data_IF_420604562488
#
_entry.id   IF_420604562488
#
_cell.length_a   1.000
_cell.length_b   1.000
_cell.length_c   1.000
_cell.angle_alpha   90.00
_cell.angle_beta   90.00
_cell.angle_gamma   90.00
#
_symmetry.space_group_name_H-M   'P 1'
#
loop_
_entity.id
_entity.type
_entity.pdbx_description
1 polymer ?
#
# COMPACT_ATOMS: atom_id res chain seq x y z
N UNK A 1 -13.22 14.35 -3.15
CA UNK A 1 -12.60 13.82 -1.93
C UNK A 1 -13.50 13.28 -1.15
N UNK A 2 -12.79 12.44 0.06
CA UNK A 2 -13.63 11.53 0.97
C UNK A 2 -14.90 13.09 1.71
N UNK A 3 -16.15 12.30 1.83
CA UNK A 3 -16.53 12.97 2.63
C UNK A 3 -16.16 12.95 4.05
N UNK A 4 -15.96 12.39 4.58
CA UNK A 4 -15.85 11.95 6.16
C UNK A 4 -14.18 11.13 6.71
N UNK A 5 -13.24 11.88 7.00
CA UNK A 5 -11.85 11.27 7.24
C UNK A 5 -11.92 11.28 8.82
N UNK A 6 -11.25 9.99 9.21
CA UNK A 6 -11.06 10.52 10.75
C UNK A 6 -9.51 9.10 10.73
N UNK A 7 -8.62 10.07 11.31
CA UNK A 7 -7.38 9.66 11.61
C UNK A 7 -7.04 8.98 13.25
N UNK A 8 -6.66 7.91 13.11
CA UNK A 8 -6.29 6.79 14.43
C UNK A 8 -5.20 7.20 13.93
N UNK A 9 -4.73 7.54 16.28
CA UNK A 9 -3.29 7.43 16.65
C UNK A 9 -3.26 6.99 17.75
N UNK A 10 -2.59 6.66 18.25
CA UNK A 10 -1.91 6.78 20.14
C UNK A 10 -2.51 7.53 20.61
N UNK A 11 -2.93 7.14 21.66
CA UNK A 11 -3.59 8.08 22.78
C UNK A 11 -2.44 9.13 23.14
N UNK A 12 -1.20 8.59 23.23
CA UNK A 12 -0.29 9.63 23.99
C UNK A 12 -0.12 10.92 22.66
N UNK A 13 -0.37 10.78 21.80
CA UNK A 13 -0.05 11.62 20.98
C UNK A 13 -1.55 12.32 19.96
N UNK A 14 -2.25 11.89 20.58
CA UNK A 14 -3.76 12.23 20.06
C UNK A 14 -3.91 14.00 19.80
N UNK A 15 -3.67 14.29 21.10
CA UNK A 15 -3.95 16.23 21.23
C UNK A 15 -2.58 16.71 20.02
N UNK A 16 -1.54 16.42 20.26
CA UNK A 16 -1.06 16.97 19.43
C UNK A 16 -1.00 16.76 17.87
N UNK A 17 -1.52 15.71 17.09
CA UNK A 17 -1.69 15.35 15.97
C UNK A 17 -3.28 16.82 15.70
N UNK A 18 -3.99 16.19 16.51
CA UNK A 18 -5.35 16.84 16.81
C UNK A 18 -5.11 18.52 16.36
N UNK A 19 -4.16 19.19 17.00
CA UNK A 19 -3.65 20.73 16.45
C UNK A 19 -3.09 20.67 15.49
N UNK A 20 -2.93 19.70 14.77
CA UNK A 20 -2.12 20.19 12.77
C UNK A 20 -2.56 19.48 11.78
N UNK A 21 -3.92 19.16 12.19
CA UNK A 21 -4.77 18.05 10.95
C UNK A 21 -5.78 19.34 11.32
N UNK A 22 -5.85 19.51 9.13
CA UNK A 22 -7.04 20.72 9.19
C UNK A 22 -8.05 20.24 9.62
N UNK A 23 -9.00 20.67 10.21
CA UNK A 23 -10.51 21.11 10.84
C UNK A 23 -11.21 20.11 10.46
N UNK A 24 -11.07 19.68 9.11
CA UNK A 24 -12.44 18.51 8.41
C UNK A 24 -11.88 17.30 8.92
N UNK A 25 -10.55 16.68 8.99
CA UNK A 25 -10.10 15.70 9.79
C UNK A 25 -10.04 15.30 11.23
N UNK A 26 -11.32 13.88 11.34
CA UNK A 26 -11.24 13.89 12.98
C UNK A 26 -9.93 12.94 13.49
N UNK A 27 -9.95 13.46 15.02
CA UNK A 27 -8.59 12.47 15.14
C UNK A 27 -9.28 11.43 16.47
N UNK A 28 -8.99 10.33 16.30
CA UNK A 28 -9.18 9.21 17.53
C UNK A 28 -8.21 8.37 17.82
N UNK A 29 -8.44 7.91 19.03
CA UNK A 29 -7.10 6.99 19.14
C UNK A 29 -7.49 5.28 18.71
N UNK A 30 -6.47 4.93 18.35
CA UNK A 30 -5.61 3.14 17.95
C UNK A 30 -6.26 2.27 19.08
N UNK A 31 -6.96 2.85 20.35
CA UNK A 31 -7.52 1.61 21.35
C UNK A 31 -8.27 0.89 20.35
N UNK A 32 -8.23 -0.59 20.76
CA UNK A 32 -8.90 -1.60 19.70
C UNK A 32 -10.40 -1.08 20.37
N UNK A 33 -11.42 -0.89 19.56
CA UNK A 33 -12.93 -0.47 19.41
C UNK A 33 -13.27 -1.08 18.25
N UNK A 34 -14.17 -1.98 18.47
CA UNK A 34 -14.85 -2.33 17.19
C UNK A 34 -15.55 -1.69 16.35
N UNK A 35 -16.05 -0.35 17.09
CA UNK A 35 -16.97 0.51 16.80
C UNK A 35 -15.78 1.22 15.50
N UNK A 36 -14.63 1.33 15.87
CA UNK A 36 -13.93 2.29 15.01
C UNK A 36 -13.67 1.87 13.26
N UNK A 37 -13.89 0.80 13.30
CA UNK A 37 -13.89 0.17 11.69
C UNK A 37 -15.49 0.15 11.39
N UNK A 38 -16.44 -0.58 11.94
CA UNK A 38 -17.58 -1.00 11.72
C UNK A 38 -18.58 0.02 10.62
N UNK A 39 -18.15 0.97 10.61
CA UNK A 39 -19.13 2.10 9.84
C UNK A 39 -17.78 2.61 8.68
N UNK A 40 -16.75 2.28 8.26
CA UNK A 40 -15.75 2.89 7.57
C UNK A 40 -16.31 2.03 6.28
N UNK A 41 -15.84 2.52 4.85
CA UNK A 41 -16.18 2.32 3.51
C UNK A 41 -14.42 1.84 3.36
N UNK A 42 -13.73 2.60 4.07
CA UNK A 42 -12.02 2.17 4.01
C UNK A 42 -11.37 1.91 4.81
N UNK A 43 -10.61 1.90 4.67
CA UNK A 43 -9.68 1.57 6.14
C UNK A 43 -8.32 1.42 5.75
N UNK A 44 -7.18 2.81 5.59
CA UNK A 44 -5.49 3.14 4.97
C UNK A 44 -5.09 3.10 6.38
N UNK A 45 -3.89 1.66 6.42
CA UNK A 45 -2.49 1.92 7.22
C UNK A 45 -1.87 1.69 6.93
N UNK A 46 -0.69 1.38 7.74
CA UNK A 46 0.68 1.59 7.84
C UNK A 46 1.35 2.93 7.96
N UNK A 47 1.31 3.80 7.21
CA UNK A 47 2.16 5.00 7.58
C UNK A 47 2.57 5.62 8.99
N UNK A 48 3.65 5.60 9.40
CA UNK A 48 4.09 5.97 10.98
C UNK A 48 3.29 5.61 12.01
N UNK A 49 2.75 3.69 11.55
CA UNK A 49 2.30 2.75 12.91
C UNK A 49 3.38 2.69 13.84
N UNK A 50 4.31 2.50 13.18
CA UNK A 50 5.08 2.00 13.85
C UNK A 50 5.57 0.07 13.68
N UNK A 51 6.39 -0.28 14.58
CA UNK A 51 7.21 -1.82 14.62
C UNK A 51 6.65 -2.20 15.65
N UNK A 52 5.93 -2.38 16.96
CA UNK A 52 5.90 -2.76 18.38
C UNK A 52 5.06 -4.47 17.90
N UNK A 53 5.12 -4.95 19.08
CA UNK A 53 4.33 -6.09 19.16
C UNK A 53 2.66 -5.71 19.07
N UNK A 54 2.31 -4.77 19.49
CA UNK A 54 1.09 -3.99 20.02
C UNK A 54 0.40 -3.77 18.75
N UNK A 55 1.32 -3.33 17.81
CA UNK A 55 0.62 -2.85 16.21
C UNK A 55 0.60 -3.67 15.26
N UNK A 56 1.73 -4.87 15.42
CA UNK A 56 1.17 -6.15 14.90
C UNK A 56 -0.18 -6.78 15.19
N UNK A 57 -0.08 -7.31 16.48
CA UNK A 57 -1.66 -7.59 16.89
C UNK A 57 -2.91 -6.76 16.32
N UNK A 58 -2.69 -5.25 16.41
CA UNK A 58 -3.80 -4.82 16.00
C UNK A 58 -3.82 -4.94 14.46
N UNK A 59 -2.94 -5.34 13.74
CA UNK A 59 -2.80 -5.12 11.73
C UNK A 59 -3.61 -6.45 11.98
N UNK A 60 -3.53 -7.50 12.29
CA UNK A 60 -3.70 -8.73 12.43
C UNK A 60 -5.29 -8.96 12.77
N UNK A 61 -5.80 -8.04 14.08
CA UNK A 61 -7.02 -7.71 14.17
C UNK A 61 -7.70 -7.00 13.37
N UNK A 62 -7.55 -6.13 12.53
CA UNK A 62 -8.42 -5.44 11.77
C UNK A 62 -7.95 -6.63 10.40
N UNK A 63 -6.86 -7.17 9.95
CA UNK A 63 -7.11 -8.08 8.59
C UNK A 63 -8.29 -9.11 9.16
N UNK A 64 -8.57 -9.66 10.20
CA UNK A 64 -9.40 -10.79 10.34
C UNK A 64 -11.19 -10.46 10.85
N UNK A 65 -10.83 -8.93 11.18
CA UNK A 65 -12.17 -8.37 11.56
C UNK A 65 -12.75 -7.47 10.77
N UNK A 66 -12.31 -6.72 9.99
CA UNK A 66 -13.19 -5.82 9.25
C UNK A 66 -13.64 -6.41 7.58
N UNK A 67 -14.59 -6.08 7.23
CA UNK A 67 -15.10 -6.78 5.70
C UNK A 67 -14.87 -5.50 4.68
N UNK A 68 -14.80 -4.17 5.24
CA UNK A 68 -14.45 -3.52 3.88
C UNK A 68 -13.27 -3.36 3.10
N UNK A 69 -13.21 -2.32 2.86
CA UNK A 69 -11.86 -2.25 1.82
C UNK A 69 -10.64 -1.43 2.60
N UNK A 70 -9.56 -2.55 2.31
CA UNK A 70 -8.20 -2.50 2.68
C UNK A 70 -7.26 -1.40 1.69
N UNK A 71 -6.16 -0.60 2.43
CA UNK A 71 -4.96 0.13 2.12
C UNK A 71 -4.09 -0.09 2.93
N UNK A 72 -2.86 -1.59 2.21
CA UNK A 72 -1.80 -1.49 3.31
C UNK A 72 -0.88 -1.16 3.12
N UNK A 73 0.19 -0.13 3.73
CA UNK A 73 1.51 0.41 3.40
C UNK A 73 2.29 0.20 4.06
N UNK A 74 3.73 0.48 3.93
CA UNK A 74 4.73 0.81 5.10
C UNK A 74 5.02 -0.14 6.81
N UNK A 75 4.70 0.43 7.54
CA UNK A 75 4.85 -0.56 8.44
C UNK A 75 3.45 -1.85 8.69
N UNK A 76 2.30 -1.01 8.46
CA UNK A 76 1.26 -2.60 7.89
C UNK A 76 1.93 -3.61 7.12
N UNK A 77 2.81 -3.02 6.00
CA UNK A 77 3.33 -4.61 5.29
C UNK A 77 4.39 -5.21 6.33
N UNK A 78 4.91 -4.32 6.93
CA UNK A 78 5.73 -4.96 8.04
C UNK A 78 5.07 -6.14 8.72
N UNK A 79 4.26 -5.56 9.44
CA UNK A 79 3.66 -6.46 10.81
C UNK A 79 2.93 -7.68 9.63
N UNK A 80 2.95 -7.60 8.44
CA UNK A 80 2.38 -8.94 7.62
C UNK A 80 3.81 -10.30 8.00
N UNK A 81 4.75 -9.84 8.08
CA UNK A 81 5.97 -10.79 7.61
C UNK A 81 5.95 -10.99 6.73
N UNK A 82 6.48 -12.27 6.64
CA UNK A 82 6.08 -13.28 5.18
C UNK A 82 5.06 -13.26 4.84
N UNK A 83 4.84 -13.38 3.66
CA UNK A 83 3.82 -14.06 3.21
C UNK A 83 3.74 -14.77 2.20
N UNK A 84 4.87 -15.47 1.80
CA UNK A 84 5.06 -16.60 0.78
C UNK A 84 6.18 -16.32 0.41
N UNK A 85 7.18 -17.54 -0.26
CA UNK A 85 8.32 -17.75 -0.86
C UNK A 85 8.21 -17.98 -1.90
N UNK A 86 9.55 -18.09 -2.46
CA UNK A 86 9.71 -17.48 -4.06
C UNK A 86 11.14 -18.87 -4.07
N UNK A 87 10.77 -19.98 -5.08
CA UNK A 87 11.93 -20.88 -5.35
C UNK A 87 12.78 -20.46 -6.34
N UNK A 88 14.08 -20.24 -6.32
CA UNK A 88 14.73 -19.23 -7.36
C UNK A 88 15.14 -20.66 -8.31
N UNK A 89 14.89 -22.18 -7.84
CA UNK A 89 15.12 -22.46 -9.16
C UNK A 89 14.51 -22.76 -10.36
N UNK A 90 13.02 -22.39 -9.95
CA UNK A 90 12.29 -22.88 -11.08
C UNK A 90 12.20 -20.95 -11.56
N UNK A 91 12.12 -20.40 -10.83
CA UNK A 91 12.29 -19.16 -11.75
C UNK A 91 13.71 -19.09 -12.25
N UNK A 92 14.72 -19.38 -12.42
CA UNK A 92 15.70 -19.98 -13.46
C UNK A 92 15.23 -20.86 -14.51
N UNK A 93 14.54 -21.97 -14.23
CA UNK A 93 14.06 -22.60 -15.41
C UNK A 93 12.71 -22.23 -16.35
N UNK A 94 12.81 -20.70 -15.84
CA UNK A 94 11.20 -19.77 -16.60
C UNK A 94 9.33 -20.33 -16.10
N UNK A 95 9.90 -21.32 -14.66
CA UNK A 95 8.52 -22.11 -14.14
C UNK A 95 8.01 -20.94 -13.18
N UNK A 96 7.82 -19.80 -13.57
CA UNK A 96 7.20 -18.60 -12.65
C UNK A 96 5.74 -19.06 -11.76
N UNK A 97 5.32 -19.66 -12.08
CA UNK A 97 3.95 -20.39 -11.75
C UNK A 97 4.43 -21.33 -10.65
N UNK A 98 4.66 -21.90 -10.61
CA UNK A 98 5.44 -23.13 -9.82
C UNK A 98 6.18 -22.67 -8.83
N UNK A 99 6.97 -21.37 -8.59
CA UNK A 99 7.90 -21.18 -8.40
C UNK A 99 7.62 -20.19 -6.99
N UNK A 100 5.86 -19.92 -6.91
CA UNK A 100 5.80 -19.02 -6.18
C UNK A 100 4.89 -19.57 -4.84
N UNK A 101 4.79 -19.74 -4.00
CA UNK A 101 4.25 -20.43 -2.84
C UNK A 101 3.66 -19.60 -0.95
N UNK A 102 2.30 -19.36 -1.14
CA UNK A 102 1.52 -18.59 -0.23
C UNK A 102 1.91 -19.45 1.07
N UNK A 103 2.42 -18.49 2.12
CA UNK A 103 2.29 -19.01 3.01
C UNK A 103 1.55 -17.95 4.29
N UNK A 104 0.67 -16.79 3.77
CA UNK A 104 -0.51 -16.53 4.69
C UNK A 104 -1.22 -15.99 3.97
N UNK A 105 -2.71 -16.50 3.91
CA UNK A 105 -3.90 -15.87 3.15
C UNK A 105 -4.34 -14.44 3.61
N UNK A 106 -4.42 -13.40 2.30
CA UNK A 106 -4.25 -11.55 2.52
C UNK A 106 -5.85 -11.53 2.53
N UNK A 107 -6.55 -10.86 3.31
CA UNK A 107 -7.85 -10.45 2.58
C UNK A 107 -7.85 -9.56 1.09
N UNK A 108 -9.17 -9.83 0.71
CA UNK A 108 -8.71 -8.72 -0.76
C UNK A 108 -8.81 -7.43 -0.32
N UNK A 109 -7.73 -6.96 -0.78
CA UNK A 109 -7.08 -5.98 -0.40
C UNK A 109 -6.21 -4.91 -1.27
N UNK A 110 -5.71 -3.69 -1.35
CA UNK A 110 -4.61 -3.48 -2.34
C UNK A 110 -3.36 -2.83 -0.99
N UNK A 111 -2.45 -3.27 -1.82
CA UNK A 111 -1.14 -3.37 -0.76
C UNK A 111 -0.37 -2.32 -1.95
N UNK A 112 0.77 -1.63 -1.53
CA UNK A 112 1.45 -0.67 -2.06
C UNK A 112 2.94 -0.83 -1.37
N UNK A 113 3.81 -1.86 -1.65
CA UNK A 113 4.96 -2.07 -1.31
C UNK A 113 5.54 -1.35 -2.23
N UNK A 114 7.35 -1.13 -1.69
CA UNK A 114 8.12 -0.78 -2.53
C UNK A 114 9.47 -1.91 -2.41
N UNK A 115 10.17 -1.81 -3.35
CA UNK A 115 11.28 -2.97 -3.79
C UNK A 115 11.45 -3.40 -2.62
N UNK A 116 11.81 -3.17 -1.33
CA UNK A 116 12.61 -3.08 0.03
C UNK A 116 11.58 -4.02 0.57
N UNK A 117 10.27 -3.62 0.85
CA UNK A 117 8.91 -3.84 1.37
C UNK A 117 8.56 -5.13 0.99
N UNK A 118 8.68 -5.23 -0.75
CA UNK A 118 8.10 -6.52 -1.35
C UNK A 118 9.24 -7.88 -1.38
N UNK A 119 10.70 -7.28 -1.23
CA UNK A 119 11.76 -8.45 -1.13
C UNK A 119 11.58 -8.82 0.29
N UNK A 120 11.15 -8.68 1.53
CA UNK A 120 10.95 -9.17 2.78
C UNK A 120 9.55 -9.40 2.96
N UNK A 121 8.78 -9.43 2.06
CA UNK A 121 6.78 -9.89 2.07
C UNK A 121 7.47 -11.57 1.54
N UNK A 122 8.03 -11.75 0.42
CA UNK A 122 8.47 -12.80 -0.39
C UNK A 122 9.78 -13.40 -0.44
N UNK A 123 10.68 -12.99 0.47
CA UNK A 123 11.42 -13.98 1.26
C UNK A 123 12.84 -13.86 0.10
N UNK A 124 12.79 -12.69 -0.83
CA UNK A 124 13.66 -12.50 -2.14
C UNK A 124 14.68 -11.08 -2.35
N UNK A 125 15.41 -11.37 -2.58
CA UNK A 125 16.85 -9.90 -2.59
C UNK A 125 15.65 -8.95 -3.97
N UNK A 126 16.66 -7.65 -3.79
CA UNK A 126 16.51 -6.89 -5.09
C UNK A 126 16.94 -6.90 -6.05
N UNK A 127 17.59 -7.35 -6.48
CA UNK A 127 18.27 -7.65 -7.28
C UNK A 127 17.65 -8.94 -8.25
N UNK A 128 16.80 -9.80 -7.57
CA UNK A 128 16.19 -10.23 -8.21
C UNK A 128 14.64 -10.01 -8.36
N UNK A 129 14.13 -9.68 -7.67
CA UNK A 129 12.88 -9.09 -8.14
C UNK A 129 13.19 -7.52 -9.05
N UNK A 130 14.03 -7.05 -9.39
CA UNK A 130 14.35 -5.99 -10.30
C UNK A 130 14.64 -6.53 -11.67
N UNK A 131 14.77 -8.21 -11.72
CA UNK A 131 15.08 -8.73 -12.60
C UNK A 131 13.39 -9.62 -13.44
N UNK A 132 12.75 -9.87 -12.76
CA UNK A 132 11.62 -10.25 -12.46
C UNK A 132 10.37 -9.96 -11.98
N UNK A 133 10.54 -8.03 -12.40
CA UNK A 133 9.42 -7.40 -11.46
C UNK A 133 8.04 -7.53 -11.91
N UNK A 134 7.77 -7.50 -13.37
CA UNK A 134 6.42 -7.72 -13.81
C UNK A 134 5.77 -9.40 -13.03
N UNK A 135 6.57 -10.05 -13.50
CA UNK A 135 6.40 -11.66 -13.18
C UNK A 135 5.76 -11.94 -11.69
N UNK A 136 6.85 -11.41 -11.01
CA UNK A 136 6.83 -11.41 -9.19
C UNK A 136 5.70 -11.13 -9.09
N UNK A 137 4.88 -9.60 -9.37
CA UNK A 137 4.23 -8.69 -9.25
C UNK A 137 2.86 -9.48 -9.44
N UNK A 138 2.46 -10.17 -10.91
CA UNK A 138 1.37 -11.22 -11.32
C UNK A 138 1.35 -11.67 -10.33
N UNK A 139 2.47 -12.30 -9.86
CA UNK A 139 2.18 -13.98 -9.75
C UNK A 139 1.76 -13.78 -8.16
N UNK A 140 2.55 -12.80 -7.76
CA UNK A 140 2.16 -12.56 -5.85
C UNK A 140 0.33 -12.12 -5.79
N UNK A 141 -0.16 -10.75 -7.00
CA UNK A 141 -1.77 -11.16 -6.97
C UNK A 141 -2.84 -11.64 -7.41
N UNK A 142 -2.39 -12.74 -8.25
CA UNK A 142 -2.94 -13.54 -8.59
C UNK A 142 -2.74 -14.95 -7.55
N UNK A 143 -1.41 -15.06 -6.84
CA UNK A 143 -1.72 -16.17 -4.79
C UNK A 143 -2.14 -15.74 -4.20
N UNK A 144 -2.34 -14.65 -3.93
CA UNK A 144 -2.80 -13.80 -2.41
C UNK A 144 -4.39 -13.41 -2.80
N UNK A 145 -4.90 -13.45 -4.65
CA UNK A 145 -5.40 -12.46 -4.39
C UNK A 145 -5.78 -11.10 -4.26
N UNK A 146 -5.03 -10.20 -4.56
CA UNK A 146 -5.00 -9.23 -3.64
C UNK A 146 -4.23 -7.89 -4.90
N UNK A 147 -4.71 -7.15 -4.87
CA UNK A 147 -4.08 -5.84 -6.00
C UNK A 147 -2.85 -5.22 -5.24
N UNK A 148 -1.66 -5.10 -6.16
CA UNK A 148 -0.20 -5.49 -5.77
C UNK A 148 -0.03 -3.80 -6.68
N UNK A 149 0.43 -2.82 -5.99
CA UNK A 149 0.92 -1.68 -6.39
C UNK A 149 2.41 -1.75 -6.20
N UNK A 150 2.97 -2.62 -6.73
CA UNK A 150 4.73 -2.21 -6.82
C UNK A 150 4.96 -1.08 -7.00
N UNK A 151 5.84 -0.64 -5.85
CA UNK A 151 6.17 0.93 -6.19
C UNK A 151 7.47 0.60 -6.64
N UNK A 152 7.98 1.23 -7.77
CA UNK A 152 9.22 1.35 -9.06
C UNK A 152 9.41 2.55 -9.84
N UNK A 153 10.43 2.39 -10.52
CA UNK A 153 10.53 3.11 -11.68
C UNK A 153 10.58 2.00 -12.87
N UNK A 154 9.60 1.91 -13.73
CA UNK A 154 8.05 2.00 -13.93
C UNK A 154 7.28 1.46 -11.87
N UNK A 155 6.59 2.40 -11.81
CA UNK A 155 5.74 1.40 -10.51
C UNK A 155 4.73 0.95 -11.85
N UNK A 156 4.25 -0.19 -11.16
CA UNK A 156 2.95 -0.96 -11.67
C UNK A 156 1.91 -1.56 -10.28
N UNK A 157 0.80 -1.85 -11.54
CA UNK A 157 -0.12 -2.34 -9.96
C UNK A 157 -0.87 -3.42 -10.86
N UNK A 158 -0.66 -4.43 -10.30
CA UNK A 158 -1.01 -6.48 -10.55
C UNK A 158 -2.35 -6.72 -9.85
N UNK A 159 -2.99 -7.53 -11.07
CA UNK A 159 -4.44 -7.59 -10.20
C UNK A 159 -4.55 -9.23 -9.89
N UNK A 160 -5.75 -9.79 -9.45
CA UNK A 160 -5.77 -10.94 -9.12
C UNK A 160 -5.95 -11.46 -10.39
N UNK A 161 -6.35 -11.24 -11.57
CA UNK A 161 -6.30 -12.17 -12.74
C UNK A 161 -5.57 -12.07 -13.25
N UNK A 162 -4.01 -11.49 -13.05
CA UNK A 162 -3.26 -11.58 -14.25
C UNK A 162 -3.11 -10.62 -14.63
N UNK A 163 -3.80 -9.44 -15.07
CA UNK A 163 -3.17 -7.94 -15.69
C UNK A 163 -2.42 -7.27 -14.84
N UNK A 164 -1.40 -6.90 -15.39
CA UNK A 164 -0.39 -5.67 -15.01
C UNK A 164 -0.93 -4.31 -15.46
N UNK A 165 -0.85 -3.26 -15.25
CA UNK A 165 -0.60 -2.04 -15.40
C UNK A 165 1.19 -1.49 -15.17
N UNK A 166 1.11 -1.25 -15.97
CA UNK A 166 2.71 0.27 -15.79
C UNK A 166 2.53 0.93 -16.12
N UNK A 167 3.13 1.63 -14.75
CA UNK A 167 2.80 3.07 -15.07
C UNK A 167 4.21 3.84 -15.81
N UNK A 168 4.15 4.14 -16.81
CA UNK A 168 5.46 4.91 -17.37
C UNK A 168 5.83 6.52 -17.43
N UNK A 169 4.94 7.30 -16.24
CA UNK A 169 4.73 8.36 -15.79
C UNK A 169 5.42 8.59 -14.57
N UNK A 170 5.51 9.86 -14.44
CA UNK A 170 6.37 10.22 -13.06
C UNK A 170 7.78 10.62 -13.22
N UNK A 171 8.42 10.99 -12.07
CA UNK A 171 9.42 11.67 -11.89
C UNK A 171 10.94 11.58 -10.92
N UNK A 172 11.94 11.37 -10.67
CA UNK A 172 12.62 10.89 -9.42
C UNK A 172 12.26 12.23 -7.91
N UNK A 173 11.61 12.99 -8.42
CA UNK A 173 11.01 13.93 -7.47
C UNK A 173 9.98 12.72 -6.37
N UNK A 174 9.45 12.34 -7.08
CA UNK A 174 9.25 11.16 -6.25
C UNK A 174 9.56 10.60 -4.91
N UNK A 175 11.03 10.35 -5.60
CA UNK A 175 11.92 9.67 -4.27
C UNK A 175 11.69 9.96 -2.94
N UNK A 176 11.08 11.20 -2.51
CA UNK A 176 10.66 12.04 -1.52
C UNK A 176 10.12 11.32 -0.46
N UNK A 177 10.45 11.30 0.73
CA UNK A 177 9.72 10.70 1.84
C UNK A 177 8.36 11.32 1.93
N UNK A 178 7.05 10.83 2.40
CA UNK A 178 5.91 10.72 2.17
C UNK A 178 4.89 10.93 1.25
N UNK A 179 5.58 10.52 -0.12
CA UNK A 179 5.21 10.08 -1.31
C UNK A 179 4.48 8.86 -1.45
N UNK A 180 4.98 8.39 -0.83
CA UNK A 180 4.07 6.66 -0.86
C UNK A 180 2.79 7.33 0.32
N UNK A 181 2.52 7.84 1.22
CA UNK A 181 1.79 8.24 2.42
C UNK A 181 1.16 8.51 1.45
N UNK A 182 1.36 9.71 0.59
CA UNK A 182 0.50 10.60 -0.20
C UNK A 182 -0.54 9.68 -1.27
N UNK A 183 0.65 8.74 -1.55
CA UNK A 183 -0.26 7.49 -2.49
C UNK A 183 -1.26 6.38 -2.15
N UNK A 184 -0.97 6.57 -0.70
CA UNK A 184 -2.12 5.61 -0.10
C UNK A 184 -3.04 5.79 0.31
N UNK A 185 -3.20 7.62 0.81
CA UNK A 185 -4.14 8.43 0.84
C UNK A 185 -5.43 8.58 -0.18
N UNK A 186 -4.26 8.76 -1.48
CA UNK A 186 -5.12 9.31 -2.96
C UNK A 186 -5.85 7.86 -3.26
N UNK A 187 -5.32 6.61 -3.19
CA UNK A 187 -6.04 5.90 -3.31
C UNK A 187 -7.14 5.25 -2.80
N UNK A 188 -7.06 5.43 -1.10
CA UNK A 188 -8.09 5.36 -0.30
C UNK A 188 -9.08 6.36 -0.75
N UNK A 189 -9.40 7.39 -0.80
CA UNK A 189 -9.68 8.57 -1.50
C UNK A 189 -10.51 7.59 -2.84
N UNK A 190 -10.11 7.75 -3.60
CA UNK A 190 -10.53 7.11 -4.71
C UNK A 190 -11.77 6.19 -4.34
N UNK A 191 -11.35 4.93 -3.18
CA UNK A 191 -12.35 4.00 -2.60
C UNK A 191 -13.27 4.45 -2.61
N UNK A 192 -13.13 5.55 -1.34
CA UNK A 192 -14.59 5.96 -0.25
C UNK A 192 -14.94 6.94 -1.72
N UNK A 193 -15.22 7.20 -2.76
CA UNK A 193 -15.84 7.67 -3.58
C UNK A 193 -16.45 7.19 -4.66
N UNK A 194 -16.01 5.78 -4.03
CA UNK A 194 -17.01 4.21 -4.68
C UNK A 194 -16.60 3.83 -6.07
N UNK A 195 -15.02 3.90 -6.26
CA UNK A 195 -14.59 3.82 -6.93
C UNK A 195 -14.12 1.90 -6.61
N UNK A 196 -13.92 1.03 -7.87
CA UNK A 196 -13.42 -0.24 -7.20
C UNK A 196 -12.01 -0.12 -6.67
N UNK A 197 -11.71 -0.98 -5.67
CA UNK A 197 -10.38 -1.06 -5.44
C UNK A 197 -9.23 -1.47 -6.76
N UNK A 198 -9.36 -1.78 -7.95
CA UNK A 198 -9.27 -2.35 -9.10
C UNK A 198 -8.78 -0.44 -9.54
N UNK A 199 -9.87 0.24 -9.68
CA UNK A 199 -9.77 0.91 -10.31
C UNK A 199 -9.20 2.02 -9.87
N UNK A 200 -9.37 2.42 -8.01
CA UNK A 200 -8.71 3.30 -7.41
C UNK A 200 -6.99 2.96 -7.25
N UNK A 201 -6.82 1.78 -7.48
CA UNK A 201 -5.32 1.63 -7.62
C UNK A 201 -4.34 2.56 -8.61
N UNK A 202 -4.78 1.82 -10.02
CA UNK A 202 -4.66 2.28 -11.13
C UNK A 202 -4.69 3.76 -11.33
N UNK A 203 -6.07 4.32 -11.34
CA UNK A 203 -5.80 5.44 -11.10
C UNK A 203 -5.01 6.64 -10.29
N UNK A 204 -5.18 5.91 -8.81
CA UNK A 204 -4.31 6.47 -7.80
C UNK A 204 -3.03 6.58 -8.13
N UNK A 205 -1.97 5.68 -8.79
CA UNK A 205 -0.93 5.71 -9.55
C UNK A 205 -0.66 6.71 -10.45
N UNK A 206 -1.42 6.61 -11.55
CA UNK A 206 -1.68 8.05 -12.40
C UNK A 206 -1.54 9.23 -11.63
N UNK A 207 -2.83 9.61 -11.21
CA UNK A 207 -2.94 11.23 -10.76
C UNK A 207 -2.17 11.60 -9.76
N UNK A 208 -1.10 10.41 -8.71
CA UNK A 208 -0.06 11.09 -7.96
C UNK A 208 1.28 11.03 -9.02
N UNK A 209 1.67 10.59 -9.87
CA UNK A 209 2.75 10.43 -10.92
C UNK A 209 2.34 11.11 -11.80
N UNK A 210 1.16 11.60 -12.17
CA UNK A 210 0.82 13.04 -12.95
C UNK A 210 0.72 14.09 -12.29
N UNK A 211 0.58 14.36 -10.96
CA UNK A 211 1.09 15.82 -10.38
C UNK A 211 2.19 15.82 -9.87
N UNK A 212 3.13 14.93 -9.67
CA UNK A 212 4.30 15.08 -9.35
C UNK A 212 5.12 15.71 -10.64
N UNK A 213 4.45 14.91 -12.47
CA UNK A 213 5.46 15.73 -13.66
C UNK A 213 4.91 16.98 -13.58
N UNK A 214 3.60 17.71 -13.54
CA UNK A 214 2.95 18.80 -13.27
C UNK A 214 4.03 19.62 -12.51
N UNK A 215 4.38 19.20 -11.34
CA UNK A 215 4.64 19.60 -10.03
C UNK A 215 6.15 20.46 -10.89
N UNK A 216 7.06 19.52 -11.09
CA UNK A 216 8.22 19.15 -11.76
C UNK A 216 8.11 20.63 -12.86
N UNK A 217 7.66 20.96 -13.73
CA UNK A 217 7.58 21.67 -14.82
C UNK A 217 7.63 23.34 -14.47
N UNK A 218 6.92 23.33 -12.95
CA UNK A 218 6.25 24.82 -12.54
C UNK A 218 7.41 24.86 -10.82
N UNK A 219 7.82 23.84 -10.12
CA UNK A 219 8.51 23.85 -9.35
C UNK A 219 10.01 24.04 -9.22
N UNK A 220 10.17 23.13 -10.12
CA UNK A 220 11.65 22.31 -10.34
C UNK A 220 12.05 21.27 -9.51
N UNK A 221 13.30 20.95 -9.15
CA UNK A 221 13.34 19.75 -8.25
C UNK A 221 13.23 20.42 -6.66
N UNK A 222 12.36 19.31 -6.00
CA UNK A 222 12.57 19.53 -4.12
C UNK A 222 10.95 19.92 -4.05
N UNK A 223 10.50 19.46 -4.58
CA UNK A 223 8.93 19.83 -3.98
C UNK A 223 8.28 18.43 -3.01
N UNK A 224 7.63 18.59 -2.15
CA UNK A 224 7.28 18.19 -1.11
C UNK A 224 5.77 17.74 -1.20
N UNK A 225 5.60 16.43 -0.39
CA UNK A 225 4.13 15.92 -0.29
C UNK A 225 3.19 16.79 0.26
N UNK A 226 3.50 17.70 0.65
CA UNK A 226 2.74 18.87 1.55
C UNK A 226 2.87 19.82 0.80
#
# INVERSE_FOLDING_TARGET
>A
GAGKVTLAVPKIIKQIVQSRVIPEVMVTSTEPNKELFDCRQVVAMGPGLGRTREICDLVDHILEAYEGALVLDADALYALGHVGCVNKDALRDGDIESAYTVERELPYCVMTPHLGEFSRLIDLSIKWIERHYITLAREFAKAHQVILVLKGIPSSVALPDGTVYVNTIGNAGMGTGGMGDVLTGVIAGFISQGYSLQDSAVLGVYVHSRSSDILIETKSWGYTPS
#
